data_IF_421358091037
#
_entry.id   IF_421358091037
#
_cell.length_a   1.000
_cell.length_b   1.000
_cell.length_c   1.000
_cell.angle_alpha   90.00
_cell.angle_beta   90.00
_cell.angle_gamma   90.00
#
_symmetry.space_group_name_H-M   'P 1'
#
loop_
_entity.id
_entity.type
_entity.pdbx_description
1 polymer ?
#
# COMPACT_ATOMS: atom_id res chain seq x y z
N UNK A 1 4.53 -15.39 -0.76
CA UNK A 1 5.42 -16.53 -1.06
C UNK A 1 4.35 -18.05 -0.51
N UNK A 2 3.14 -18.20 0.39
CA UNK A 2 2.47 -18.87 0.73
C UNK A 2 1.43 -19.50 -0.88
N UNK A 3 1.46 -20.68 -1.95
CA UNK A 3 0.64 -20.93 -2.48
C UNK A 3 -0.82 -21.09 -2.06
N UNK A 4 -1.44 -20.22 -2.46
CA UNK A 4 -2.73 -20.14 -1.48
C UNK A 4 -3.49 -20.81 -3.07
N UNK A 5 -5.32 -21.04 -2.50
CA UNK A 5 -6.03 -21.36 -3.92
C UNK A 5 -6.21 -20.92 -4.94
N UNK A 6 -6.12 -19.56 -4.61
CA UNK A 6 -5.54 -18.38 -5.77
C UNK A 6 -4.37 -18.54 -6.48
N UNK A 7 -3.41 -18.59 -6.03
CA UNK A 7 -2.40 -18.48 -6.44
C UNK A 7 -2.02 -19.95 -7.11
N UNK A 8 -2.75 -20.85 -6.64
CA UNK A 8 -2.90 -22.45 -7.57
C UNK A 8 -3.62 -22.07 -9.17
N UNK A 9 -4.48 -21.00 -9.26
CA UNK A 9 -5.11 -20.86 -10.47
C UNK A 9 -5.06 -19.74 -11.36
N UNK A 10 -3.56 -18.63 -10.77
CA UNK A 10 -3.61 -17.79 -11.43
C UNK A 10 -2.39 -18.13 -12.57
N UNK A 11 -2.80 -17.63 -13.45
CA UNK A 11 -1.50 -17.42 -14.57
C UNK A 11 0.03 -16.83 -13.92
N UNK A 12 0.13 -16.09 -13.17
CA UNK A 12 1.45 -16.24 -13.16
C UNK A 12 1.28 -16.20 -11.16
N UNK A 13 2.14 -17.13 -10.96
CA UNK A 13 2.36 -16.94 -9.13
C UNK A 13 3.26 -16.87 -8.70
N UNK A 14 3.70 -15.41 -8.23
CA UNK A 14 5.01 -14.64 -7.78
C UNK A 14 5.04 -14.79 -6.26
N UNK A 15 6.13 -15.75 -5.89
CA UNK A 15 6.13 -15.80 -4.61
C UNK A 15 7.35 -15.02 -3.90
N UNK A 16 7.06 -13.95 -4.28
CA UNK A 16 7.59 -12.86 -3.99
C UNK A 16 8.32 -12.91 -2.65
N UNK A 17 9.63 -12.73 -1.78
CA UNK A 17 10.11 -11.99 -0.87
C UNK A 17 9.56 -11.44 -0.43
N UNK A 18 8.55 -11.40 1.00
CA UNK A 18 7.93 -10.37 2.25
C UNK A 18 8.81 -9.65 2.17
N UNK A 19 7.58 -8.44 1.98
CA UNK A 19 8.60 -6.70 1.81
C UNK A 19 9.36 -6.41 0.96
N UNK A 20 9.25 -7.23 -0.54
CA UNK A 20 9.78 -6.46 -1.59
C UNK A 20 8.78 -6.31 -2.76
N UNK A 21 7.46 -5.83 -2.34
CA UNK A 21 6.45 -5.91 -3.52
C UNK A 21 6.10 -4.56 -4.07
N UNK A 22 6.83 -3.65 -3.54
CA UNK A 22 7.37 -2.17 -4.15
C UNK A 22 8.22 -2.58 -5.29
N UNK A 23 8.83 -3.02 -5.08
CA UNK A 23 10.21 -3.50 -6.17
C UNK A 23 9.73 -4.06 -7.28
N UNK A 24 8.41 -5.02 -7.26
CA UNK A 24 7.91 -5.67 -7.87
C UNK A 24 7.01 -4.53 -8.55
N UNK A 25 5.88 -3.61 -7.93
CA UNK A 25 5.15 -3.04 -8.25
C UNK A 25 6.06 -1.68 -9.37
N UNK A 26 6.98 -1.26 -9.16
CA UNK A 26 8.00 -0.55 -9.64
C UNK A 26 8.55 -0.73 -11.07
N UNK A 27 8.92 -2.18 -11.17
CA UNK A 27 9.03 -2.79 -12.37
C UNK A 27 8.08 -3.25 -13.34
N UNK A 28 7.47 -3.47 -12.76
CA UNK A 28 5.43 -3.46 -13.59
C UNK A 28 5.41 -2.24 -14.23
N UNK A 29 5.73 -0.92 -13.86
CA UNK A 29 5.54 -0.22 -14.33
C UNK A 29 6.93 0.95 -15.32
N UNK A 30 8.28 -0.27 -14.90
CA UNK A 30 9.09 -0.07 -16.08
C UNK A 30 8.69 -0.66 -17.19
N UNK A 31 8.42 -2.28 -17.17
CA UNK A 31 8.07 -2.97 -17.92
C UNK A 31 6.97 -2.12 -19.16
N UNK A 32 5.85 -1.75 -18.09
CA UNK A 32 4.74 -0.84 -19.06
C UNK A 32 5.09 0.27 -20.00
N UNK A 33 5.89 1.01 -19.18
CA UNK A 33 6.30 2.35 -20.00
C UNK A 33 6.79 1.91 -21.00
N UNK A 34 8.13 1.47 -20.90
CA UNK A 34 9.37 1.01 -22.19
C UNK A 34 8.98 0.19 -23.28
N UNK A 35 7.64 -0.42 -22.58
CA UNK A 35 6.99 -1.30 -23.85
C UNK A 35 5.89 -0.64 -24.52
N UNK A 36 5.55 0.18 -24.05
CA UNK A 36 4.59 1.06 -24.71
C UNK A 36 3.28 0.91 -24.50
N UNK A 37 2.72 0.14 -23.20
CA UNK A 37 1.64 -0.50 -23.33
C UNK A 37 0.82 0.24 -22.20
N UNK A 38 1.39 1.35 -22.14
CA UNK A 38 -0.37 2.07 -20.97
C UNK A 38 -1.30 2.59 -22.23
N UNK A 39 -2.09 3.06 -21.85
CA UNK A 39 -3.40 4.19 -22.18
C UNK A 39 -3.08 5.32 -21.97
N UNK A 40 -2.88 5.72 -23.57
CA UNK A 40 -2.46 7.49 -23.51
C UNK A 40 -3.23 7.94 -23.29
N UNK A 41 -4.69 7.65 -24.02
CA UNK A 41 -5.64 8.73 -23.65
C UNK A 41 -6.19 9.14 -22.31
N UNK A 42 -5.85 8.12 -21.58
CA UNK A 42 -5.88 8.25 -19.88
C UNK A 42 -4.92 9.11 -19.13
N UNK A 43 -3.59 8.62 -19.78
CA UNK A 43 -2.61 9.12 -19.10
C UNK A 43 -2.94 11.22 -19.44
N UNK A 44 -3.00 11.18 -20.82
CA UNK A 44 -2.75 12.37 -21.12
C UNK A 44 -4.10 13.22 -20.30
N UNK A 45 -4.90 12.67 -20.38
CA UNK A 45 -6.64 13.58 -19.90
C UNK A 45 -6.68 13.67 -18.11
N UNK A 46 -6.31 12.24 -17.41
CA UNK A 46 -6.44 12.27 -16.28
C UNK A 46 -5.37 12.27 -15.28
N UNK A 47 -3.98 12.21 -15.95
CA UNK A 47 -2.67 12.23 -14.75
C UNK A 47 -1.82 13.52 -14.98
N UNK A 48 -1.47 13.51 -14.33
CA UNK A 48 -0.32 14.78 -14.11
C UNK A 48 0.93 13.42 -13.18
N UNK A 49 2.38 14.37 -14.15
CA UNK A 49 3.70 13.57 -13.79
C UNK A 49 3.69 12.72 -14.14
N UNK A 50 3.06 12.04 -15.28
CA UNK A 50 3.92 10.94 -15.69
C UNK A 50 5.07 10.74 -16.41
N UNK A 51 5.95 11.52 -16.72
CA UNK A 51 6.90 11.95 -17.38
C UNK A 51 8.68 11.75 -15.91
N UNK A 52 7.67 12.20 -14.64
CA UNK A 52 8.34 12.00 -13.43
C UNK A 52 8.62 10.32 -13.24
N UNK A 53 7.50 9.97 -12.87
CA UNK A 53 7.26 8.30 -13.08
C UNK A 53 7.81 7.76 -14.27
N UNK A 54 8.11 8.00 -15.43
CA UNK A 54 8.45 7.46 -16.46
C UNK A 54 10.25 7.48 -16.18
N UNK A 55 10.72 8.77 -15.85
CA UNK A 55 12.08 8.57 -15.11
C UNK A 55 12.44 7.98 -14.22
N UNK A 56 11.83 7.74 -12.53
CA UNK A 56 11.90 6.99 -11.86
C UNK A 56 12.18 5.96 -11.81
N UNK A 57 11.39 4.75 -12.61
CA UNK A 57 11.01 3.98 -12.69
C UNK A 57 12.46 2.87 -13.65
N UNK A 58 13.23 3.90 -14.14
CA UNK A 58 14.13 3.44 -15.30
C UNK A 58 15.33 2.71 -14.18
N UNK A 59 15.40 3.01 -13.39
CA UNK A 59 16.30 2.04 -12.28
C UNK A 59 15.77 0.57 -11.77
N UNK A 60 14.51 0.60 -11.70
CA UNK A 60 14.01 -0.63 -11.48
C UNK A 60 13.25 -1.97 -12.77
N UNK A 61 14.65 -2.58 -13.06
CA UNK A 61 14.54 -3.40 -14.30
C UNK A 61 13.35 -4.00 -13.99
N UNK A 62 13.61 -5.10 -14.66
CA UNK A 62 12.82 -6.82 -14.55
C UNK A 62 14.04 -7.95 -13.46
N UNK A 63 15.09 -7.41 -14.18
CA UNK A 63 16.05 -8.08 -13.72
C UNK A 63 16.61 -7.85 -12.09
N UNK A 64 16.52 -6.34 -11.94
CA UNK A 64 16.65 -6.15 -10.55
C UNK A 64 15.67 -6.56 -9.53
N UNK A 65 14.44 -6.16 -10.25
CA UNK A 65 13.20 -6.75 -9.36
C UNK A 65 13.34 -7.92 -9.00
N UNK A 66 13.28 -8.90 -9.97
CA UNK A 66 14.02 -10.31 -9.95
C UNK A 66 14.71 -10.66 -9.23
N UNK A 67 16.02 -10.28 -8.69
CA UNK A 67 16.76 -10.29 -8.12
C UNK A 67 16.10 -10.43 -6.15
N UNK A 68 15.64 -9.28 -6.15
CA UNK A 68 15.58 -8.53 -5.15
C UNK A 68 13.95 -9.32 -4.25
N UNK A 69 13.26 -9.25 -5.25
CA UNK A 69 11.57 -10.46 -5.33
C UNK A 69 12.45 -11.91 -5.01
N UNK A 70 13.60 -12.17 -5.56
CA UNK A 70 13.64 -13.91 -5.89
C UNK A 70 12.50 -14.82 -6.61
N UNK A 71 12.25 -14.27 -7.64
CA UNK A 71 11.32 -14.92 -8.46
C UNK A 71 12.01 -14.39 -9.83
N UNK A 72 11.43 -15.27 -11.19
CA UNK A 72 12.29 -15.15 -12.38
C UNK A 72 11.85 -13.94 -13.07
N UNK A 73 13.23 -13.53 -13.84
CA UNK A 73 12.31 -12.25 -14.18
C UNK A 73 11.43 -12.37 -15.72
N UNK A 74 11.45 -13.60 -16.54
CA UNK A 74 10.16 -14.03 -17.00
C UNK A 74 8.81 -13.75 -16.85
N UNK A 75 8.14 -14.22 -15.58
CA UNK A 75 7.57 -14.23 -14.56
C UNK A 75 7.11 -12.29 -14.39
N UNK A 76 7.96 -12.11 -14.09
CA UNK A 76 8.00 -10.31 -13.49
C UNK A 76 7.60 -9.63 -14.88
N UNK A 77 8.47 -9.75 -16.12
CA UNK A 77 7.57 -9.12 -17.24
C UNK A 77 6.46 -9.87 -17.84
N UNK A 78 6.27 -11.34 -17.62
CA UNK A 78 5.02 -11.78 -18.39
C UNK A 78 3.83 -11.15 -17.92
N UNK A 79 3.69 -11.37 -16.32
CA UNK A 79 2.77 -10.76 -15.29
C UNK A 79 2.59 -9.18 -15.72
N UNK A 80 3.48 -8.76 -15.81
CA UNK A 80 3.25 -6.57 -16.01
C UNK A 80 2.68 -6.83 -17.49
N UNK A 81 3.13 -7.46 -18.62
CA UNK A 81 2.07 -7.73 -19.85
C UNK A 81 0.85 -7.83 -19.61
N UNK A 82 0.37 -9.16 -18.86
CA UNK A 82 -0.51 -9.30 -18.51
C UNK A 82 -1.56 -8.45 -17.75
N UNK A 83 -1.10 -8.03 -16.72
CA UNK A 83 -1.53 -6.98 -16.53
C UNK A 83 -2.29 -5.47 -17.20
N UNK A 84 -1.37 -4.75 -17.89
CA UNK A 84 -1.58 -4.13 -18.99
C UNK A 84 -2.46 -4.38 -20.48
N UNK A 85 -2.28 -5.67 -20.92
CA UNK A 85 -3.04 -5.94 -21.66
C UNK A 85 -4.30 -6.74 -21.80
N UNK A 86 -4.96 -6.58 -20.04
CA UNK A 86 -6.78 -7.13 -19.98
C UNK A 86 -7.36 -5.35 -20.57
N UNK A 87 -8.57 -5.85 -20.84
CA UNK A 87 -9.52 -4.62 -21.56
C UNK A 87 -10.03 -4.08 -19.83
N UNK A 88 -9.74 -4.12 -18.60
CA UNK A 88 -9.81 -3.71 -17.40
C UNK A 88 -9.01 -5.32 -15.99
N UNK A 89 -7.89 -4.35 -15.02
CA UNK A 89 -7.30 -4.76 -14.62
C UNK A 89 -7.46 -4.51 -12.90
N UNK A 90 -7.69 -5.35 -11.98
CA UNK A 90 -7.84 -4.38 -10.70
C UNK A 90 -7.10 -5.38 -9.92
N UNK A 91 -6.03 -4.42 -8.30
CA UNK A 91 -5.08 -4.61 -7.40
C UNK A 91 -5.91 -4.92 -6.66
N UNK A 92 -6.04 -6.13 -5.81
CA UNK A 92 -6.66 -6.04 -4.43
C UNK A 92 -6.42 -5.84 -3.74
N UNK A 93 -6.76 -4.35 -2.71
CA UNK A 93 -6.04 -4.06 -1.68
C UNK A 93 -5.98 -4.97 -0.31
N UNK A 94 -4.91 -4.38 0.73
CA UNK A 94 -5.28 -5.30 1.70
C UNK A 94 -4.18 -5.14 2.90
N UNK A 95 -4.38 -5.36 4.02
CA UNK A 95 -3.74 -5.36 4.77
C UNK A 95 -1.71 -5.34 4.91
N UNK A 96 -1.64 -6.32 3.59
CA UNK A 96 0.05 -6.19 3.40
C UNK A 96 0.20 -5.34 2.54
N UNK A 97 -0.11 -3.95 2.43
CA UNK A 97 -0.30 -2.95 1.46
C UNK A 97 0.14 -2.11 2.60
N UNK A 98 -0.17 -2.28 3.68
CA UNK A 98 0.06 -1.07 4.88
C UNK A 98 0.80 -1.33 5.93
N UNK A 99 0.64 -2.79 6.20
CA UNK A 99 1.60 -3.07 8.00
C UNK A 99 2.64 -4.03 7.01
N UNK A 100 3.43 -3.12 6.38
CA UNK A 100 5.03 -3.41 5.82
C UNK A 100 6.07 -1.68 5.76
N UNK A 101 7.01 -1.46 5.94
CA UNK A 101 7.97 -0.83 5.92
C UNK A 101 8.08 -0.31 4.44
N UNK A 102 7.67 -0.58 3.25
CA UNK A 102 7.56 -0.10 1.94
C UNK A 102 6.03 0.04 1.63
N UNK A 103 5.56 0.89 2.47
CA UNK A 103 3.78 0.37 2.44
C UNK A 103 3.56 1.91 1.14
N UNK A 104 3.90 3.04 1.71
CA UNK A 104 3.90 4.19 1.10
C UNK A 104 4.24 4.13 -0.42
N UNK A 105 6.06 3.86 -0.29
CA UNK A 105 6.11 3.44 -1.78
C UNK A 105 5.47 2.08 -2.86
N UNK A 106 4.64 1.33 -1.61
CA UNK A 106 3.90 -0.09 -2.30
C UNK A 106 2.64 0.43 -2.72
N UNK A 107 1.36 1.45 -2.44
CA UNK A 107 0.54 2.12 -2.32
C UNK A 107 0.46 3.27 -3.41
N UNK A 108 1.40 3.54 -3.56
CA UNK A 108 2.10 4.73 -4.52
C UNK A 108 1.87 4.32 -6.25
N UNK A 109 2.84 2.91 -6.21
CA UNK A 109 3.29 2.35 -7.41
C UNK A 109 2.19 1.42 -7.64
N UNK A 110 0.93 1.45 -6.71
CA UNK A 110 0.42 0.45 -7.03
C UNK A 110 -1.11 1.20 -8.00
N UNK A 111 -1.39 2.42 -7.17
CA UNK A 111 -2.29 3.85 -7.61
C UNK A 111 -1.68 4.27 -9.16
N UNK A 112 -0.68 4.11 -8.99
CA UNK A 112 0.39 4.58 -10.65
C UNK A 112 0.11 3.56 -11.63
N UNK A 113 0.02 2.30 -10.99
CA UNK A 113 -0.16 0.89 -11.77
C UNK A 113 -1.51 1.37 -12.66
N UNK A 114 -2.74 0.93 -11.86
CA UNK A 114 -4.24 1.37 -12.10
C UNK A 114 -4.07 2.70 -13.12
N UNK A 115 -3.27 3.84 -12.71
CA UNK A 115 -3.74 5.13 -13.52
C UNK A 115 -3.19 5.11 -14.98
N UNK A 116 -1.90 4.60 -14.83
CA UNK A 116 -1.12 4.55 -16.25
C UNK A 116 -2.12 3.30 -17.10
N UNK A 117 -2.66 2.14 -16.79
CA UNK A 117 -3.61 1.53 -17.09
C UNK A 117 -4.44 1.71 -17.55
N UNK A 118 -5.61 3.07 -17.19
CA UNK A 118 -6.99 3.27 -17.66
C UNK A 118 -7.69 2.39 -16.63
N UNK A 119 -7.36 1.87 -15.73
CA UNK A 119 -8.29 1.03 -14.70
C UNK A 119 -8.55 1.63 -13.67
N UNK A 120 -9.00 3.13 -13.82
CA UNK A 120 -10.12 4.11 -12.52
C UNK A 120 -11.25 4.21 -13.28
N UNK A 121 -12.35 3.63 -12.21
CA UNK A 121 -13.92 4.17 -12.84
C UNK A 121 -14.09 3.60 -13.91
N UNK A 122 -13.63 2.54 -14.12
CA UNK A 122 -13.92 1.56 -15.43
C UNK A 122 -14.46 0.14 -14.67
N UNK A 123 -14.99 -0.44 -15.46
CA UNK A 123 -15.59 -2.25 -14.92
C UNK A 123 -14.72 -2.87 -15.10
N UNK A 124 -14.42 -3.51 -13.76
CA UNK A 124 -13.42 -4.14 -13.19
C UNK A 124 -12.28 -3.83 -13.20
N UNK A 125 -12.43 -2.27 -12.86
CA UNK A 125 -11.09 -1.92 -12.44
C UNK A 125 -10.98 -1.58 -11.16
N UNK A 126 -10.69 -0.73 -10.50
CA UNK A 126 -10.95 0.36 -9.17
C UNK A 126 -12.10 1.46 -9.36
N UNK A 127 -12.74 1.38 -8.34
CA UNK A 127 -13.66 2.45 -8.72
C UNK A 127 -13.58 3.05 -7.06
N UNK A 128 -14.18 4.85 -7.75
CA UNK A 128 -13.83 5.65 -6.67
C UNK A 128 -15.41 5.89 -6.33
N UNK A 129 -15.33 5.42 -4.99
CA UNK A 129 -16.52 5.10 -4.04
C UNK A 129 -16.83 6.42 -3.06
N UNK A 130 -18.07 6.89 -3.19
CA UNK A 130 -18.23 8.20 -1.81
C UNK A 130 -18.71 7.45 -0.86
N UNK A 131 -18.13 7.41 -0.01
CA UNK A 131 -18.91 6.99 1.56
C UNK A 131 -20.34 7.03 1.31
N UNK A 132 -20.86 6.23 1.80
CA UNK A 132 -22.45 6.66 1.80
C UNK A 132 -23.11 7.64 3.19
N UNK A 133 -23.41 8.31 2.51
CA UNK A 133 -24.13 9.54 3.48
C UNK A 133 -25.10 8.90 4.80
N UNK A 134 -24.05 9.89 5.85
CA UNK A 134 -24.46 8.91 7.22
C UNK A 134 -24.42 7.66 7.48
N UNK A 135 -23.22 7.17 7.29
CA UNK A 135 -22.52 6.14 7.59
C UNK A 135 -21.29 6.38 8.63
N UNK A 136 -22.01 7.22 9.78
CA UNK A 136 -20.97 7.15 11.11
C UNK A 136 -19.21 6.08 10.65
N UNK A 137 -18.40 7.26 10.56
CA UNK A 137 -17.04 6.19 10.93
C UNK A 137 -17.21 6.00 12.34
N UNK A 138 -16.32 4.62 12.11
CA UNK A 138 -16.31 3.82 13.71
C UNK A 138 -15.16 4.01 14.54
N UNK A 139 -14.36 5.30 13.75
CA UNK A 139 -13.31 6.00 14.42
C UNK A 139 -13.63 6.70 15.45
N UNK A 140 -14.89 7.13 16.10
CA UNK A 140 -15.17 7.87 17.21
C UNK A 140 -14.78 6.20 18.26
N UNK A 141 -14.64 5.32 18.15
CA UNK A 141 -14.17 4.48 18.97
C UNK A 141 -14.07 4.81 20.35
N UNK A 142 -14.86 5.27 21.11
CA UNK A 142 -14.76 5.95 23.02
C UNK A 142 -14.12 7.03 23.50
N UNK A 143 -13.20 7.94 22.50
CA UNK A 143 -12.64 8.56 23.01
C UNK A 143 -13.19 9.36 23.03
N UNK A 144 -14.54 9.81 23.12
CA UNK A 144 -15.89 10.65 23.22
C UNK A 144 -16.31 10.21 24.59
N UNK A 145 -16.25 8.93 25.01
CA UNK A 145 -16.50 8.90 25.94
C UNK A 145 -15.15 8.35 27.35
N UNK A 146 -13.77 9.09 27.06
CA UNK A 146 -12.59 9.16 27.62
C UNK A 146 -12.48 10.23 28.75
N UNK A 147 -12.26 10.15 29.79
CA UNK A 147 -12.34 11.51 30.57
C UNK A 147 -11.04 12.46 29.93
N UNK A 148 -11.22 14.18 29.42
CA UNK A 148 -10.27 14.43 29.10
C UNK A 148 -8.73 14.18 29.79
N UNK A 149 -8.96 14.64 31.07
CA UNK A 149 -7.82 14.52 31.69
C UNK A 149 -7.22 13.00 31.32
N UNK A 150 -7.19 11.85 31.55
CA UNK A 150 -7.24 10.55 31.07
C UNK A 150 -6.66 9.99 29.69
N UNK A 151 -7.02 11.10 28.57
CA UNK A 151 -7.16 11.14 27.11
C UNK A 151 -5.65 12.02 27.41
N UNK A 152 -5.32 12.73 28.09
CA UNK A 152 -4.12 13.93 27.42
C UNK A 152 -2.45 12.75 27.98
N UNK A 153 -3.00 11.59 29.06
CA UNK A 153 -1.90 10.78 29.65
C UNK A 153 -1.56 9.48 28.54
N UNK A 154 -2.64 9.76 27.25
CA UNK A 154 -2.20 8.78 26.17
C UNK A 154 -0.77 8.58 26.06
N UNK A 155 -0.61 7.18 25.96
CA UNK A 155 1.28 6.40 25.59
C UNK A 155 1.27 7.19 24.39
N UNK A 156 1.91 8.42 24.08
CA UNK A 156 2.59 8.79 23.07
C UNK A 156 4.06 8.39 22.54
N UNK A 157 4.55 7.76 21.55
CA UNK A 157 6.23 8.18 21.12
C UNK A 157 5.76 9.24 19.80
N UNK A 158 7.02 9.83 19.78
CA UNK A 158 6.73 10.93 18.77
C UNK A 158 7.18 9.92 17.64
N UNK A 159 6.64 9.51 16.93
CA UNK A 159 6.83 9.55 15.83
C UNK A 159 6.43 10.41 14.84
N UNK A 160 6.82 10.70 13.66
CA UNK A 160 6.62 11.16 12.34
C UNK A 160 5.72 11.57 11.93
N UNK A 161 4.88 10.70 11.98
CA UNK A 161 3.20 11.30 11.77
C UNK A 161 2.29 11.39 13.37
N UNK A 162 3.09 11.34 14.33
CA UNK A 162 1.98 11.75 15.46
C UNK A 162 2.49 12.94 16.31
N UNK A 163 1.93 14.12 15.44
CA UNK A 163 2.46 15.22 15.42
C UNK A 163 1.59 16.18 16.60
N UNK A 164 2.35 16.03 17.37
CA UNK A 164 1.70 17.23 18.53
C UNK A 164 0.20 17.53 18.92
N UNK A 165 -0.45 16.46 19.68
CA UNK A 165 -1.99 16.71 20.15
C UNK A 165 -2.93 17.19 18.73
N UNK A 166 -2.69 16.59 17.70
CA UNK A 166 -3.91 16.06 17.00
C UNK A 166 -4.08 14.68 16.18
N UNK A 167 -4.54 13.53 16.85
CA UNK A 167 -5.03 12.28 16.90
C UNK A 167 -4.86 11.89 15.31
N UNK A 168 -3.73 11.76 14.54
CA UNK A 168 -4.07 11.02 13.33
C UNK A 168 -4.63 9.43 13.36
N UNK A 169 -3.73 9.19 14.60
CA UNK A 169 -4.18 8.21 14.98
C UNK A 169 -4.84 7.28 16.59
N UNK A 170 -5.90 7.29 16.66
CA UNK A 170 -6.93 7.03 18.20
C UNK A 170 -6.05 6.31 19.09
N UNK A 171 -5.36 5.51 18.38
CA UNK A 171 -4.65 3.95 18.98
C UNK A 171 -2.97 4.23 19.75
N UNK A 172 -2.63 3.73 20.17
CA UNK A 172 -1.35 3.90 20.69
C UNK A 172 -0.57 2.93 20.15
N UNK A 173 0.46 3.85 19.85
CA UNK A 173 1.45 2.88 19.07
C UNK A 173 2.04 1.58 19.89
N UNK A 174 2.80 0.99 19.45
CA UNK A 174 2.59 -0.30 19.82
C UNK A 174 4.40 -0.77 20.87
N UNK A 175 4.89 0.24 20.30
CA UNK A 175 6.17 0.83 20.77
C UNK A 175 5.98 1.36 21.90
N UNK A 176 5.34 1.77 22.26
CA UNK A 176 4.75 3.50 23.65
C UNK A 176 4.13 2.77 24.12
N UNK A 177 3.12 0.95 24.00
CA UNK A 177 2.80 -0.02 24.75
C UNK A 177 3.39 -0.38 25.71
N UNK A 178 5.02 -0.75 24.81
CA UNK A 178 6.25 -1.86 25.16
C UNK A 178 6.72 -0.66 26.21
N UNK A 179 7.03 0.41 25.84
CA UNK A 179 8.10 1.54 26.69
C UNK A 179 7.06 1.40 27.92
N UNK A 180 5.49 1.47 28.17
CA UNK A 180 5.08 2.02 29.29
C UNK A 180 4.91 0.29 30.46
N UNK A 181 5.11 -1.02 29.56
CA UNK A 181 5.19 -1.51 30.14
C UNK A 181 7.22 -2.31 30.97
N UNK A 182 8.18 -1.45 30.11
CA UNK A 182 9.55 -1.64 30.68
C UNK A 182 9.82 -0.81 31.85
N UNK A 183 9.13 0.65 31.51
CA UNK A 183 9.66 1.70 32.78
C UNK A 183 8.63 2.49 33.46
N UNK A 184 6.86 1.96 33.02
CA UNK A 184 5.98 2.48 33.59
C UNK A 184 5.89 3.70 33.17
N UNK A 185 6.68 4.75 32.64
CA UNK A 185 6.07 6.01 32.33
C UNK A 185 5.54 6.35 30.75
N UNK A 186 4.25 6.57 30.17
CA UNK A 186 3.80 8.09 31.21
C UNK A 186 3.15 7.05 32.45
N UNK A 187 2.83 5.98 33.06
CA UNK A 187 1.78 5.45 33.63
C UNK A 187 1.80 3.69 33.28
N UNK A 188 2.00 2.92 34.54
CA UNK A 188 2.39 1.76 34.84
C UNK A 188 1.03 0.44 33.98
N UNK A 189 1.39 -0.32 32.97
CA UNK A 189 0.83 -1.00 32.31
C UNK A 189 0.83 -2.35 32.95
N UNK A 190 -0.22 -3.05 33.94
CA UNK A 190 -0.26 -3.70 35.29
C UNK A 190 -0.69 -5.56 34.57
N UNK A 191 -0.97 -4.93 32.86
CA UNK A 191 -2.16 -6.12 32.51
C UNK A 191 -1.92 -6.00 31.18
N UNK A 192 -1.39 -7.52 30.70
CA UNK A 192 -1.80 -7.26 29.21
C UNK A 192 -1.87 -8.80 28.61
N UNK A 193 -3.17 -9.19 28.21
CA UNK A 193 -3.08 -10.48 27.35
C UNK A 193 -3.40 -10.58 25.70
#
# INVERSE_FOLDING_TARGET
PRLTWWGARAEYWLPVRPGTDAALACAWLNVIINEDLYDHEFVEKWTTGFDVIAEHVQEWTAERAAEICQIPVEDVIGSARLFASGNSSAIQWGLAFDQNMSAMALNLAAVDLMAICGNIDTPGGWLLVHNAYNVSRGSDNGVKWVDPEAAKKKATMHYVFNTDGEDFIHQAASEAVLHCMETGEPYPIKMWY
#
